data_IF_316712537763
#
_entry.id   IF_316712537763
#
_cell.length_a   1.000
_cell.length_b   1.000
_cell.length_c   1.000
_cell.angle_alpha   90.00
_cell.angle_beta   90.00
_cell.angle_gamma   90.00
#
_symmetry.space_group_name_H-M   'P 1'
#
loop_
_entity.id
_entity.type
_entity.pdbx_description
1 polymer ?
#
# COMPACT_ATOMS: atom_id res chain seq x y z
N UNK A 1 4.52 -11.57 4.58
CA UNK A 1 4.56 -10.14 4.78
C UNK A 1 5.68 -9.94 5.64
N UNK A 2 6.28 -10.29 6.91
CA UNK A 2 7.32 -9.77 7.55
C UNK A 2 9.00 -10.06 6.49
N UNK A 3 8.90 -11.17 5.11
CA UNK A 3 9.77 -11.19 4.16
C UNK A 3 9.89 -9.81 3.68
N UNK A 4 8.73 -9.31 3.18
CA UNK A 4 8.73 -8.27 2.58
C UNK A 4 9.25 -6.76 3.32
N UNK A 5 9.02 -7.07 4.26
CA UNK A 5 9.16 -5.70 5.07
C UNK A 5 10.61 -5.42 5.60
N UNK A 6 10.93 -6.87 5.69
CA UNK A 6 12.41 -6.98 5.80
C UNK A 6 13.22 -6.71 4.51
N UNK A 7 12.56 -6.89 3.43
CA UNK A 7 13.37 -6.67 1.85
C UNK A 7 13.40 -4.97 1.47
N UNK A 8 12.15 -4.68 2.03
CA UNK A 8 12.19 -3.10 2.03
C UNK A 8 13.06 -2.41 3.38
N UNK A 9 13.38 -2.76 4.12
CA UNK A 9 14.62 -2.54 4.90
C UNK A 9 16.13 -2.28 4.08
N UNK A 10 16.39 -3.60 4.01
CA UNK A 10 17.64 -4.12 3.34
C UNK A 10 17.39 -2.80 2.04
N UNK A 11 16.50 -3.20 1.56
CA UNK A 11 16.68 -2.03 -0.44
C UNK A 11 17.20 -0.95 0.29
N UNK A 12 16.61 -0.14 1.20
CA UNK A 12 16.81 1.36 1.81
C UNK A 12 18.19 1.22 2.39
N UNK A 13 18.37 -0.01 2.60
CA UNK A 13 19.76 0.42 3.51
C UNK A 13 20.87 0.41 2.40
N UNK A 14 20.73 -0.64 1.51
CA UNK A 14 21.83 -0.93 0.56
C UNK A 14 21.53 0.19 -0.57
N UNK A 15 20.43 1.08 -0.73
CA UNK A 15 20.39 2.26 -1.93
C UNK A 15 19.64 3.35 -1.32
N UNK A 16 20.14 3.97 -0.41
CA UNK A 16 19.88 5.20 0.76
C UNK A 16 19.29 6.14 -0.33
N UNK A 17 20.06 6.93 -1.72
CA UNK A 17 19.62 7.30 -2.11
C UNK A 17 18.85 7.35 -3.04
N UNK A 18 18.27 6.14 -3.15
CA UNK A 18 17.28 5.56 -4.01
C UNK A 18 15.86 6.17 -3.47
N UNK A 19 14.57 6.33 -4.42
CA UNK A 19 13.28 6.25 -3.90
C UNK A 19 12.77 5.06 -3.58
N UNK A 20 12.26 4.63 -2.83
CA UNK A 20 11.39 3.20 -2.28
C UNK A 20 9.84 3.53 -2.30
N UNK A 21 9.13 2.96 -3.50
CA UNK A 21 7.55 3.26 -3.25
C UNK A 21 7.23 1.63 -3.06
N UNK A 22 6.19 1.99 -1.69
CA UNK A 22 5.54 0.51 -1.22
C UNK A 22 4.32 0.65 -1.94
N UNK A 23 4.17 -0.46 -2.76
CA UNK A 23 2.78 -0.86 -3.75
C UNK A 23 1.54 -1.45 -2.03
N UNK A 24 0.81 -1.06 -1.27
CA UNK A 24 -0.02 -1.79 -0.82
C UNK A 24 -1.35 -2.10 -0.93
N UNK A 25 -2.05 -3.43 -0.57
CA UNK A 25 -3.55 -3.40 -1.12
C UNK A 25 -4.42 -3.55 0.70
N UNK A 26 -5.16 -2.81 1.01
CA UNK A 26 -5.89 -3.38 2.47
C UNK A 26 -7.04 -4.06 1.62
N UNK A 27 -8.01 -4.62 2.70
CA UNK A 27 -9.42 -4.99 2.56
C UNK A 27 -10.33 -4.09 3.20
N UNK A 28 -9.89 -3.74 4.50
CA UNK A 28 -10.67 -2.78 5.27
C UNK A 28 -9.66 -1.45 5.31
N UNK A 29 -10.42 -0.50 6.46
CA UNK A 29 -9.06 0.51 6.75
C UNK A 29 -8.48 0.35 8.05
N UNK A 30 -8.78 -0.21 8.93
CA UNK A 30 -7.80 -1.22 9.54
C UNK A 30 -6.47 -1.72 9.06
N UNK A 31 -6.79 -2.21 8.28
CA UNK A 31 -5.64 -2.88 7.22
C UNK A 31 -4.94 -2.19 6.51
N UNK A 32 -5.61 -1.08 5.95
CA UNK A 32 -4.69 0.00 5.24
C UNK A 32 -4.10 0.41 6.06
N UNK A 33 -4.31 1.20 7.21
CA UNK A 33 -3.36 2.16 8.52
C UNK A 33 -2.22 1.21 8.92
N UNK A 34 -2.88 -0.07 8.57
CA UNK A 34 -1.20 -0.92 9.60
C UNK A 34 -0.55 -1.25 8.25
N UNK A 35 -0.95 -1.76 6.82
CA UNK A 35 -0.08 -1.63 6.02
C UNK A 35 0.81 -0.33 6.00
N UNK A 36 -0.03 1.07 6.30
CA UNK A 36 0.65 2.14 5.51
C UNK A 36 1.97 2.56 6.60
N UNK A 37 1.78 1.89 8.10
CA UNK A 37 2.38 1.98 9.02
C UNK A 37 3.89 0.88 9.04
N UNK A 38 3.60 -0.11 8.87
CA UNK A 38 4.36 -0.88 8.46
C UNK A 38 5.13 -0.86 7.58
N UNK A 39 4.76 -0.53 6.47
CA UNK A 39 5.88 0.07 4.94
C UNK A 39 6.48 1.27 5.49
N UNK A 40 5.85 2.50 6.03
CA UNK A 40 6.61 3.36 6.50
C UNK A 40 7.99 3.25 7.77
N UNK A 41 7.79 2.33 8.33
CA UNK A 41 8.66 1.70 9.12
C UNK A 41 9.72 1.18 8.84
N UNK A 42 9.28 0.35 7.74
CA UNK A 42 10.64 -0.15 6.88
C UNK A 42 10.66 0.73 6.18
N UNK A 43 10.84 2.05 5.71
CA UNK A 43 11.93 3.02 5.30
C UNK A 43 11.13 3.17 3.58
N UNK A 44 10.27 2.71 3.33
CA UNK A 44 9.45 3.51 2.59
C UNK A 44 9.55 4.92 2.69
N UNK A 45 9.58 6.01 1.20
CA UNK A 45 9.80 7.35 1.09
C UNK A 45 8.21 7.41 0.78
N UNK A 46 7.58 6.12 -0.06
CA UNK A 46 6.06 6.86 -0.33
C UNK A 46 5.17 5.37 -0.69
N UNK A 47 4.15 5.69 -0.77
CA UNK A 47 3.51 4.61 -0.27
C UNK A 47 2.33 4.61 -2.07
N UNK A 48 2.22 3.60 -3.05
CA UNK A 48 1.29 3.50 -4.06
C UNK A 48 -0.23 2.38 -3.52
N UNK A 49 -1.16 3.20 -3.18
CA UNK A 49 -2.16 2.54 -2.97
C UNK A 49 -2.88 2.14 -4.04
N UNK A 50 -2.70 0.52 -4.24
CA UNK A 50 -3.14 -0.35 -5.21
C UNK A 50 -4.67 -0.88 -5.21
N UNK A 51 -5.48 -0.01 -5.49
CA UNK A 51 -7.22 -0.47 -5.62
C UNK A 51 -7.41 -1.05 -6.73
N UNK A 52 -7.04 -1.90 -7.48
CA UNK A 52 -6.90 -2.95 -8.62
C UNK A 52 -7.88 -3.99 -8.42
N UNK A 53 -9.03 -4.08 -8.37
CA UNK A 53 -10.24 -4.49 -8.12
C UNK A 53 -9.81 -6.79 -7.05
N UNK A 54 -11.15 -6.50 -6.11
CA UNK A 54 -10.85 -7.97 -5.71
C UNK A 54 -12.14 -8.44 -6.67
N UNK A 55 -11.50 -8.88 -7.75
CA UNK A 55 -12.79 -9.73 -8.47
C UNK A 55 -13.17 -10.97 -7.98
N UNK A 56 -13.21 -11.52 -7.06
CA UNK A 56 -13.68 -12.65 -6.49
C UNK A 56 -14.13 -12.41 -4.58
N UNK A 57 -14.69 -12.15 -4.32
CA UNK A 57 -15.95 -12.33 -4.10
C UNK A 57 -17.51 -11.21 -3.76
N UNK A 58 -18.29 -11.42 -3.80
CA UNK A 58 -19.80 -10.78 -3.42
C UNK A 58 -19.64 -9.48 -2.96
N UNK A 59 -20.35 -8.57 -4.19
CA UNK A 59 -21.58 -7.49 -3.85
C UNK A 59 -21.35 -6.60 -2.97
N UNK A 60 -20.65 -5.67 -3.37
CA UNK A 60 -21.30 -3.96 -3.32
C UNK A 60 -19.93 -3.45 -2.91
N UNK A 61 -19.76 -1.91 -3.29
CA UNK A 61 -18.97 -0.89 -3.23
C UNK A 61 -17.64 -1.21 -3.84
N UNK A 62 -17.73 -1.18 -5.34
CA UNK A 62 -17.30 -1.42 -6.59
C UNK A 62 -17.01 -0.55 -7.36
N UNK A 63 -17.32 0.94 -7.21
CA UNK A 63 -17.55 1.88 -8.39
C UNK A 63 -16.97 3.46 -8.15
N UNK A 64 -16.89 3.33 -6.79
CA UNK A 64 -17.30 4.41 -5.90
C UNK A 64 -15.74 5.40 -5.07
N UNK A 65 -14.45 4.87 -5.61
CA UNK A 65 -13.15 5.38 -4.49
C UNK A 65 -12.35 6.03 -5.72
N UNK A 66 -12.62 6.10 -6.61
CA UNK A 66 -11.91 6.97 -7.94
C UNK A 66 -12.18 8.33 -8.16
N UNK A 67 -13.17 8.54 -8.04
CA UNK A 67 -14.10 9.37 -9.23
C UNK A 67 -15.01 10.75 -8.12
N UNK A 68 -14.22 10.86 -7.51
CA UNK A 68 -14.75 12.52 -6.74
C UNK A 68 -14.16 13.68 -7.47
N UNK A 69 -14.43 13.52 -8.75
CA UNK A 69 -14.58 15.54 -9.29
C UNK A 69 -15.69 16.07 -8.70
N UNK A 70 -16.47 16.22 -7.74
CA UNK A 70 -17.65 17.07 -7.98
C UNK A 70 -16.94 18.65 -7.19
N UNK A 71 -17.21 19.94 -8.25
CA UNK A 71 -16.76 20.90 -8.34
C UNK A 71 -16.34 21.43 -6.95
#
# INVERSE_FOLDING_TARGET
MEENLAALRRLKEDYPDKVLIASIMGENEQQWEELARLVQEAGADMIECNFSCPQMTSHAMGSDVGQSRSW
#
